data_IF_196641226107
#
_entry.id   IF_196641226107
#
_cell.length_a   1.000
_cell.length_b   1.000
_cell.length_c   1.000
_cell.angle_alpha   90.00
_cell.angle_beta   90.00
_cell.angle_gamma   90.00
#
_symmetry.space_group_name_H-M   'P 1'
#
loop_
_entity.id
_entity.type
_entity.pdbx_description
1 polymer ?
#
# COMPACT_ATOMS: atom_id res chain seq x y z
N UNK A 1 -10.74 5.68 -40.81
CA UNK A 1 -9.87 4.29 -41.21
C UNK A 1 -10.09 3.70 -39.66
N UNK A 2 -11.14 3.08 -39.52
CA UNK A 2 -11.45 1.51 -39.12
C UNK A 2 -9.99 0.35 -39.71
N UNK A 3 -10.15 0.08 -38.15
CA UNK A 3 -9.80 -0.99 -37.72
C UNK A 3 -10.19 -1.78 -36.50
N UNK A 4 -11.38 -1.73 -35.61
CA UNK A 4 -11.51 -2.45 -34.33
C UNK A 4 -11.31 -3.89 -35.15
N UNK A 5 -10.35 -4.66 -34.80
CA UNK A 5 -9.94 -6.49 -34.63
C UNK A 5 -10.67 -6.90 -33.68
N UNK A 6 -11.98 -7.34 -34.08
CA UNK A 6 -12.77 -8.46 -33.33
C UNK A 6 -11.53 -9.98 -32.80
N UNK A 7 -11.48 -9.56 -31.73
CA UNK A 7 -10.83 -10.73 -31.29
C UNK A 7 -12.24 -11.77 -30.05
N UNK A 8 -12.51 -12.38 -31.01
CA UNK A 8 -13.67 -13.53 -30.54
C UNK A 8 -13.01 -14.66 -29.38
N UNK A 9 -13.20 -14.32 -28.15
CA UNK A 9 -12.99 -15.26 -27.48
C UNK A 9 -13.75 -16.88 -27.72
N UNK A 10 -12.97 -17.73 -28.42
CA UNK A 10 -14.14 -18.81 -29.06
C UNK A 10 -14.18 -20.19 -27.23
N UNK A 11 -15.22 -19.75 -26.98
CA UNK A 11 -15.22 -20.93 -25.50
C UNK A 11 -16.56 -21.86 -26.08
N UNK A 12 -16.05 -23.10 -26.74
CA UNK A 12 -16.80 -24.51 -26.94
C UNK A 12 -16.90 -25.10 -25.94
N UNK A 13 -17.56 -25.26 -25.18
CA UNK A 13 -17.97 -26.35 -23.91
C UNK A 13 -20.02 -26.66 -23.98
N UNK A 14 -20.27 -27.36 -24.91
CA UNK A 14 -21.35 -28.27 -24.99
C UNK A 14 -22.28 -28.25 -24.04
N UNK A 15 -23.12 -28.13 -24.31
CA UNK A 15 -24.84 -28.86 -23.87
C UNK A 15 -25.05 -29.37 -23.18
N UNK A 16 -26.63 -29.59 -22.04
CA UNK A 16 -27.27 -29.04 -21.91
C UNK A 16 -28.21 -29.06 -20.84
N UNK A 17 -29.15 -28.70 -20.66
CA UNK A 17 -30.22 -28.72 -19.23
C UNK A 17 -30.84 -27.19 -19.35
N UNK A 18 -32.32 -27.46 -19.29
CA UNK A 18 -32.93 -26.37 -18.80
C UNK A 18 -33.48 -26.48 -17.64
N UNK A 19 -34.26 -25.19 -16.84
CA UNK A 19 -35.02 -24.43 -15.96
C UNK A 19 -34.63 -23.79 -14.91
N UNK A 20 -35.20 -22.26 -15.26
CA UNK A 20 -36.23 -21.44 -14.68
C UNK A 20 -35.79 -21.56 -13.25
N UNK A 21 -35.88 -20.51 -12.53
CA UNK A 21 -36.49 -19.89 -11.90
C UNK A 21 -35.04 -18.43 -11.10
N UNK A 22 -36.12 -17.33 -10.68
CA UNK A 22 -35.20 -16.48 -9.51
C UNK A 22 -34.53 -15.70 -10.23
N UNK A 23 -35.33 -14.88 -11.33
CA UNK A 23 -34.45 -13.49 -11.09
C UNK A 23 -34.39 -12.72 -9.91
N UNK A 24 -33.46 -12.68 -9.09
CA UNK A 24 -32.68 -11.80 -8.33
C UNK A 24 -31.71 -10.89 -9.46
N UNK A 25 -32.25 -10.06 -9.98
CA UNK A 25 -31.16 -9.10 -10.22
C UNK A 25 -30.54 -8.16 -9.29
N UNK A 26 -29.35 -8.29 -8.43
CA UNK A 26 -28.48 -7.31 -8.34
C UNK A 26 -27.26 -7.39 -8.99
N UNK A 27 -27.57 -6.75 -9.84
CA UNK A 27 -26.66 -6.26 -10.88
C UNK A 27 -26.10 -5.22 -9.94
N UNK A 28 -25.15 -5.69 -9.39
CA UNK A 28 -24.00 -4.77 -8.52
C UNK A 28 -23.56 -3.64 -9.64
N UNK A 29 -23.93 -2.46 -9.65
CA UNK A 29 -23.29 -1.76 -10.58
C UNK A 29 -21.63 -1.95 -10.50
N UNK A 30 -21.39 -2.48 -11.21
CA UNK A 30 -19.96 -2.79 -11.88
C UNK A 30 -19.06 -1.26 -11.97
N UNK A 31 -18.98 -0.93 -10.84
CA UNK A 31 -18.45 0.69 -11.15
C UNK A 31 -16.99 0.88 -12.02
N UNK A 32 -17.06 1.24 -13.15
CA UNK A 32 -16.03 1.14 -14.42
C UNK A 32 -15.33 2.26 -13.70
N UNK A 33 -13.72 1.43 -12.94
CA UNK A 33 -12.67 2.26 -12.72
C UNK A 33 -12.66 3.45 -13.62
N UNK A 34 -12.10 4.00 -13.88
CA UNK A 34 -11.31 5.16 -14.82
C UNK A 34 -9.76 4.59 -14.92
N UNK A 35 -9.59 4.58 -15.62
CA UNK A 35 -8.09 4.39 -16.59
C UNK A 35 -7.09 5.11 -15.96
N UNK A 36 -7.28 6.39 -15.43
CA UNK A 36 -6.48 7.04 -14.33
C UNK A 36 -6.70 6.74 -12.86
N UNK A 37 -5.48 6.36 -11.99
CA UNK A 37 -5.58 5.80 -11.01
C UNK A 37 -6.58 6.89 -10.22
N UNK A 38 -5.56 7.68 -9.85
CA UNK A 38 -6.31 9.35 -9.06
C UNK A 38 -7.70 9.36 -9.20
N UNK A 39 -8.51 9.18 -10.21
CA UNK A 39 -10.07 9.30 -10.07
C UNK A 39 -10.42 8.58 -9.51
N UNK A 40 -10.09 7.53 -9.10
CA UNK A 40 -10.55 6.36 -8.57
C UNK A 40 -10.05 6.54 -6.67
N UNK A 41 -9.44 7.46 -6.44
CA UNK A 41 -8.97 7.78 -5.33
C UNK A 41 -10.06 8.54 -3.87
N UNK A 42 -10.70 7.86 -3.27
CA UNK A 42 -11.22 8.21 -2.10
C UNK A 42 -10.90 10.18 -1.83
N UNK A 43 -9.79 10.23 -1.59
CA UNK A 43 -9.56 11.79 -1.47
C UNK A 43 -9.00 12.00 -2.33
N UNK A 44 -9.77 13.37 -2.77
CA UNK A 44 -9.34 14.47 -3.94
C UNK A 44 -7.42 14.95 -3.65
N UNK A 45 -6.68 14.90 -5.06
CA UNK A 45 -5.50 15.13 -4.44
C UNK A 45 -5.67 16.83 -5.12
N UNK A 46 -4.30 17.57 -3.43
CA UNK A 46 -4.46 19.03 -2.99
C UNK A 46 -3.30 19.46 -3.71
N UNK A 47 -3.01 20.27 -4.65
CA UNK A 47 -1.81 20.32 -5.34
C UNK A 47 -1.49 21.80 -4.66
N UNK A 48 -2.18 22.40 -4.19
CA UNK A 48 -2.42 23.77 -3.80
C UNK A 48 -1.58 23.99 -1.84
N UNK A 49 -1.47 23.15 -1.30
CA UNK A 49 -0.83 23.25 -0.21
C UNK A 49 0.75 23.31 -0.18
N UNK A 50 0.72 24.44 0.16
CA UNK A 50 2.05 24.87 0.32
C UNK A 50 3.01 23.82 1.06
N UNK A 51 2.78 23.52 2.07
CA UNK A 51 3.19 22.42 2.99
C UNK A 51 2.83 21.11 3.26
N UNK A 52 3.24 20.28 3.32
CA UNK A 52 2.92 18.98 3.72
C UNK A 52 2.68 18.59 5.12
N UNK A 53 1.67 18.25 5.64
CA UNK A 53 0.55 17.96 6.82
C UNK A 53 0.78 16.45 6.85
N UNK A 54 1.27 15.46 8.03
CA UNK A 54 0.98 14.30 8.40
C UNK A 54 0.05 13.91 8.10
N UNK A 55 -1.06 12.80 7.69
CA UNK A 55 -2.07 12.61 7.83
C UNK A 55 -1.87 11.36 8.46
N UNK A 56 -0.83 11.29 9.60
CA UNK A 56 -1.23 10.32 10.43
C UNK A 56 -2.06 10.32 11.44
N UNK A 57 -3.37 9.51 11.72
CA UNK A 57 -4.38 9.14 12.77
C UNK A 57 -3.76 8.83 13.92
N UNK A 58 -3.23 7.30 13.73
CA UNK A 58 -2.98 6.80 15.55
C UNK A 58 -0.94 6.91 15.31
N UNK A 59 -0.50 6.56 16.44
CA UNK A 59 0.69 6.31 16.20
C UNK A 59 1.18 5.36 17.04
N UNK A 60 1.59 4.23 16.54
CA UNK A 60 2.05 3.07 16.69
C UNK A 60 3.09 2.58 17.31
N UNK A 61 3.83 1.77 18.58
CA UNK A 61 4.81 1.73 18.94
C UNK A 61 5.40 3.08 19.63
N UNK A 62 4.73 3.91 19.91
CA UNK A 62 5.16 4.83 20.95
C UNK A 62 4.50 5.25 21.74
N UNK A 63 4.94 5.96 22.97
CA UNK A 63 3.71 6.21 24.23
C UNK A 63 4.08 7.74 24.48
N UNK A 64 4.55 8.49 22.88
CA UNK A 64 4.58 9.58 22.95
C UNK A 64 3.03 10.25 21.80
N UNK A 65 2.44 10.96 22.43
CA UNK A 65 1.02 11.36 21.85
C UNK A 65 1.77 11.89 20.21
N UNK A 66 0.70 11.93 19.24
CA UNK A 66 1.16 13.06 17.80
C UNK A 66 1.80 14.38 18.36
N UNK A 67 2.59 14.89 17.93
CA UNK A 67 2.75 16.28 18.20
C UNK A 67 1.56 17.02 17.83
N UNK A 68 1.40 18.08 18.73
CA UNK A 68 0.08 19.13 18.71
C UNK A 68 0.26 20.04 17.28
N UNK A 69 1.18 20.69 17.18
CA UNK A 69 1.53 21.41 15.72
C UNK A 69 0.98 20.07 14.57
N UNK A 70 1.25 18.86 14.12
CA UNK A 70 0.72 18.02 13.36
C UNK A 70 -0.83 18.11 13.35
N UNK A 71 -1.48 17.84 14.64
CA UNK A 71 -3.15 17.55 14.89
C UNK A 71 -3.62 19.34 14.49
N UNK A 72 -3.10 20.11 15.56
CA UNK A 72 -3.84 21.45 14.62
C UNK A 72 -3.59 21.83 13.35
N UNK A 73 -2.35 21.80 12.55
CA UNK A 73 -2.52 21.71 10.78
C UNK A 73 -3.47 20.91 10.45
N UNK A 74 -3.48 19.36 11.12
CA UNK A 74 -4.52 18.82 10.16
C UNK A 74 -6.21 19.37 10.30
N UNK A 75 -6.17 20.01 11.57
CA UNK A 75 -7.19 20.58 11.69
C UNK A 75 -7.79 22.29 11.15
N UNK A 76 -6.60 22.43 10.39
CA UNK A 76 -6.18 23.41 9.39
C UNK A 76 -5.80 25.18 10.07
N UNK A 77 -5.49 24.43 11.23
CA UNK A 77 -4.66 25.58 11.71
C UNK A 77 -3.64 26.24 11.08
N UNK A 78 -3.58 27.25 10.86
CA UNK A 78 -1.99 27.59 9.28
C UNK A 78 -1.61 28.44 10.57
N UNK A 79 -0.17 27.94 10.34
CA UNK A 79 1.20 28.33 11.00
C UNK A 79 2.11 28.15 9.86
N UNK A 80 3.56 29.03 9.41
CA UNK A 80 4.47 29.37 8.94
C UNK A 80 5.65 28.23 9.59
N UNK A 81 5.36 27.81 11.00
CA UNK A 81 6.37 27.22 11.78
C UNK A 81 6.52 25.82 10.57
N UNK A 82 7.34 25.34 10.32
CA UNK A 82 7.85 23.77 9.73
C UNK A 82 7.15 22.77 11.11
N UNK A 83 6.84 21.76 10.57
CA UNK A 83 5.96 20.56 10.95
C UNK A 83 7.23 19.82 12.10
N UNK A 84 6.95 19.21 13.03
CA UNK A 84 7.92 17.84 13.07
C UNK A 84 7.94 16.79 12.39
N UNK A 85 9.00 15.99 12.82
CA UNK A 85 8.25 14.49 12.20
C UNK A 85 7.96 13.67 13.04
N UNK A 86 6.68 12.83 12.77
CA UNK A 86 5.76 12.72 14.10
C UNK A 86 7.02 11.28 14.71
N UNK A 87 7.45 10.67 14.19
CA UNK A 87 8.47 9.25 14.61
C UNK A 87 10.20 10.30 15.43
N UNK A 88 10.38 11.61 15.16
CA UNK A 88 11.90 12.03 15.31
C UNK A 88 12.24 11.12 16.58
N UNK A 89 12.00 11.46 17.51
CA UNK A 89 11.76 11.28 18.92
C UNK A 89 12.73 9.44 18.74
N UNK A 90 11.98 8.94 18.38
CA UNK A 90 11.70 7.29 18.44
C UNK A 90 12.62 6.84 17.48
N UNK A 91 13.38 7.45 16.42
CA UNK A 91 14.20 7.03 15.18
C UNK A 91 15.49 7.50 16.44
N UNK A 92 15.87 8.57 16.85
CA UNK A 92 16.70 9.42 17.39
C UNK A 92 17.32 7.99 18.77
N UNK A 93 15.88 7.70 19.55
CA UNK A 93 16.28 7.02 20.92
C UNK A 93 16.70 4.91 20.14
N UNK A 94 15.73 4.90 19.22
CA UNK A 94 16.52 3.44 18.39
C UNK A 94 17.83 3.75 18.01
N UNK A 95 18.41 4.57 17.04
CA UNK A 95 19.62 4.28 16.55
C UNK A 95 20.71 4.75 17.73
N UNK A 96 20.27 5.31 19.19
CA UNK A 96 21.47 5.29 19.95
C UNK A 96 21.36 4.32 20.77
N UNK A 97 20.33 3.66 20.73
CA UNK A 97 20.34 2.28 21.93
C UNK A 97 21.06 1.40 20.73
N UNK A 98 20.84 1.28 20.07
CA UNK A 98 21.90 0.26 18.05
C UNK A 98 22.81 0.64 18.48
N UNK A 99 23.42 2.02 17.92
CA UNK A 99 24.95 1.99 18.69
C UNK A 99 25.47 2.01 19.88
N UNK A 100 24.93 1.66 21.06
CA UNK A 100 25.35 1.69 22.65
C UNK A 100 25.49 0.12 22.52
N UNK A 101 24.70 -0.50 21.94
CA UNK A 101 24.58 -2.27 21.82
C UNK A 101 25.65 -2.99 20.88
N UNK A 102 26.26 -2.37 19.59
CA UNK A 102 26.54 -2.99 18.87
C UNK A 102 28.40 -3.56 19.72
N UNK A 103 28.16 -4.34 19.98
CA UNK A 103 29.21 -5.64 19.72
C UNK A 103 29.27 -5.71 17.72
N UNK A 104 30.62 -6.76 17.55
CA UNK A 104 31.11 -7.04 16.59
C UNK A 104 30.10 -7.68 16.02
N UNK A 105 29.51 -7.82 14.96
CA UNK A 105 28.49 -8.23 14.05
C UNK A 105 28.93 -9.80 13.93
N UNK A 106 28.71 -10.41 14.69
CA UNK A 106 29.24 -12.38 14.45
C UNK A 106 27.94 -12.66 13.66
N UNK A 107 27.35 -12.69 12.95
CA UNK A 107 25.75 -13.20 11.91
C UNK A 107 26.32 -13.38 10.51
N UNK A 108 26.45 -14.76 10.10
CA UNK A 108 26.42 -14.43 8.68
C UNK A 108 25.51 -14.61 8.22
N UNK A 109 25.22 -13.54 6.86
CA UNK A 109 23.99 -13.17 6.29
C UNK A 109 23.64 -14.53 5.87
N UNK A 110 21.74 -14.77 6.37
CA UNK A 110 21.11 -15.88 5.97
C UNK A 110 20.83 -15.87 4.07
N UNK A 111 21.74 -16.51 3.17
CA UNK A 111 21.23 -16.57 1.81
C UNK A 111 19.71 -16.42 1.53
N UNK A 112 19.29 -15.26 0.38
CA UNK A 112 17.59 -15.51 0.41
C UNK A 112 17.29 -16.86 -0.49
N UNK A 113 16.12 -17.20 -0.20
CA UNK A 113 15.80 -18.74 -1.14
C UNK A 113 15.84 -18.06 -2.58
N UNK A 114 15.84 -19.03 -3.36
CA UNK A 114 15.77 -19.09 -4.82
C UNK A 114 14.62 -18.30 -4.69
N UNK A 115 13.92 -17.77 -6.00
CA UNK A 115 13.20 -17.20 -6.34
C UNK A 115 11.92 -18.13 -6.99
N UNK A 116 11.84 -19.46 -6.85
CA UNK A 116 10.87 -20.42 -7.65
C UNK A 116 10.29 -21.05 -6.12
N UNK A 117 11.13 -21.12 -4.83
CA UNK A 117 11.15 -21.33 -3.52
C UNK A 117 9.81 -20.19 -2.46
N UNK A 118 10.67 -19.11 -2.77
CA UNK A 118 9.87 -18.02 -2.24
C UNK A 118 7.85 -18.05 -2.77
N UNK A 119 7.16 -17.90 -1.53
CA UNK A 119 5.67 -17.93 -1.99
C UNK A 119 5.71 -16.31 -2.36
N UNK A 120 4.72 -16.16 -2.91
CA UNK A 120 4.47 -14.45 -3.98
C UNK A 120 2.56 -14.55 -3.48
N UNK A 121 2.24 -13.42 -2.64
CA UNK A 121 1.20 -12.77 -2.61
C UNK A 121 1.26 -11.24 -3.45
N UNK A 122 0.20 -11.45 -4.03
CA UNK A 122 -0.61 -10.35 -4.64
C UNK A 122 -1.80 -9.31 -3.58
N UNK A 123 -1.80 -8.50 -3.02
CA UNK A 123 -2.37 -7.99 -2.27
C UNK A 123 -3.01 -6.58 -3.16
N UNK A 124 -4.60 -6.81 -3.09
CA UNK A 124 -5.24 -5.99 -3.52
C UNK A 124 -6.88 -5.41 -2.82
N UNK A 125 -6.78 -5.98 -1.95
CA UNK A 125 -7.91 -6.24 -0.63
C UNK A 125 -7.76 -5.64 0.63
N UNK A 126 -8.66 -5.09 0.86
CA UNK A 126 -8.11 -5.16 2.68
C UNK A 126 -8.03 -6.33 3.87
N UNK A 127 -8.47 -7.05 3.28
CA UNK A 127 -8.83 -8.53 3.99
C UNK A 127 -7.13 -8.87 3.62
N UNK A 128 -6.88 -9.15 2.62
CA UNK A 128 -5.50 -9.64 2.26
C UNK A 128 -4.19 -8.76 2.46
N UNK A 129 -4.53 -7.27 2.77
CA UNK A 129 -3.83 -6.19 3.73
C UNK A 129 -3.57 -6.82 4.84
N UNK A 130 -4.67 -7.19 6.01
CA UNK A 130 -4.81 -7.44 6.88
C UNK A 130 -4.18 -9.02 7.32
N UNK A 131 -4.36 -10.08 6.42
CA UNK A 131 -3.52 -11.23 6.35
C UNK A 131 -1.98 -11.14 5.87
N UNK A 132 -1.49 -10.42 5.38
CA UNK A 132 -0.09 -9.43 5.15
C UNK A 132 0.21 -9.09 6.51
N UNK A 133 -0.49 -8.40 7.19
CA UNK A 133 -0.21 -7.37 8.30
C UNK A 133 0.39 -8.44 9.18
N UNK A 134 -1.03 -9.49 9.47
CA UNK A 134 -0.29 -10.52 10.90
C UNK A 134 0.74 -11.54 10.17
N UNK A 135 1.32 -11.98 8.97
CA UNK A 135 2.50 -12.87 8.40
C UNK A 135 3.85 -11.60 8.80
N UNK A 136 3.46 -10.43 8.55
CA UNK A 136 4.71 -9.75 8.72
C UNK A 136 5.08 -9.35 10.35
N UNK A 137 3.74 -9.50 11.12
CA UNK A 137 3.97 -8.74 12.88
C UNK A 137 4.77 -9.95 13.28
N UNK A 138 4.60 -11.24 12.76
CA UNK A 138 5.64 -12.49 13.09
C UNK A 138 7.33 -12.80 12.27
N UNK A 139 7.25 -11.68 11.44
CA UNK A 139 8.66 -11.45 10.95
C UNK A 139 9.88 -10.86 11.69
N UNK A 140 10.87 -11.18 11.99
CA UNK A 140 11.99 -10.42 12.54
C UNK A 140 12.33 -9.31 11.67
N UNK A 141 12.65 -9.69 10.38
CA UNK A 141 13.28 -8.72 9.53
C UNK A 141 12.14 -8.83 8.58
N UNK A 142 12.48 -7.29 7.14
CA UNK A 142 11.67 -7.09 6.29
C UNK A 142 12.32 -6.48 5.28
N UNK A 143 12.29 -6.78 3.78
CA UNK A 143 12.65 -5.69 3.21
C UNK A 143 11.29 -5.25 2.52
N UNK A 144 11.80 -3.92 1.88
CA UNK A 144 10.80 -2.66 1.73
C UNK A 144 11.42 -1.90 0.16
N UNK A 145 10.28 -1.90 -0.91
CA UNK A 145 11.29 -1.33 -1.87
C UNK A 145 9.33 -0.44 -2.04
N UNK A 146 9.64 0.61 -3.29
CA UNK A 146 8.44 0.93 -3.42
C UNK A 146 8.14 1.53 -5.34
N UNK A 147 7.55 1.34 -5.55
CA UNK A 147 7.68 1.91 -7.39
C UNK A 147 7.17 3.42 -7.16
N UNK A 148 7.17 4.13 -8.00
CA UNK A 148 6.71 5.70 -7.58
C UNK A 148 6.43 6.33 -9.45
N UNK A 149 5.31 6.80 -9.98
CA UNK A 149 5.17 7.30 -10.89
C UNK A 149 4.68 8.85 -10.40
N UNK A 150 5.32 9.66 -11.55
CA UNK A 150 5.54 10.98 -11.79
C UNK A 150 4.87 11.67 -13.42
N UNK A 151 4.87 11.06 -14.24
CA UNK A 151 4.80 11.38 -15.31
C UNK A 151 3.31 12.19 -15.70
N UNK A 152 2.17 11.61 -14.49
CA UNK A 152 0.72 12.14 -15.32
C UNK A 152 0.61 12.43 -14.01
N UNK A 153 1.31 13.02 -13.15
CA UNK A 153 0.69 13.53 -12.35
C UNK A 153 2.01 14.67 -10.88
N UNK A 154 1.39 15.86 -10.52
CA UNK A 154 2.40 17.17 -9.90
C UNK A 154 2.97 16.92 -9.10
N UNK A 155 2.91 15.78 -8.41
CA UNK A 155 3.77 15.32 -6.58
C UNK A 155 4.50 13.91 -6.94
N UNK A 156 3.53 13.69 -8.21
CA UNK A 156 4.10 11.86 -8.11
C UNK A 156 3.27 11.18 -7.06
N UNK A 157 2.53 9.89 -7.33
CA UNK A 157 2.53 9.28 -6.14
C UNK A 157 3.00 7.71 -6.54
N UNK A 158 3.22 6.69 -5.36
CA UNK A 158 3.02 5.84 -5.27
C UNK A 158 2.51 4.45 -6.00
N UNK A 159 2.80 3.77 -6.55
CA UNK A 159 1.80 2.77 -7.62
C UNK A 159 2.02 1.42 -6.98
N UNK A 160 3.28 1.03 -6.39
CA UNK A 160 3.35 -0.78 -5.84
C UNK A 160 4.37 -0.14 -4.64
N UNK A 161 3.89 -1.15 -3.67
CA UNK A 161 4.97 -1.61 -2.64
C UNK A 161 5.35 -2.85 -2.77
N UNK A 162 6.90 -3.53 -2.44
CA UNK A 162 6.74 -4.68 -2.60
C UNK A 162 7.62 -4.75 -1.51
N UNK A 163 7.16 -6.11 -0.29
CA UNK A 163 7.99 -6.50 0.84
C UNK A 163 8.42 -7.42 0.92
N UNK A 164 9.38 -8.04 1.55
CA UNK A 164 10.14 -9.62 1.42
C UNK A 164 10.32 -9.64 2.85
N UNK A 165 9.49 -11.31 3.00
CA UNK A 165 10.08 -11.57 4.20
C UNK A 165 11.17 -12.92 3.60
N UNK A 166 11.94 -13.48 4.46
CA UNK A 166 12.85 -14.58 4.48
C UNK A 166 11.83 -15.63 3.42
N UNK A 167 10.67 -15.87 3.61
CA UNK A 167 10.09 -16.65 2.79
C UNK A 167 8.57 -16.40 2.07
N UNK A 168 8.48 -15.36 1.62
CA UNK A 168 7.67 -14.80 1.07
C UNK A 168 7.36 -13.15 0.73
N UNK A 169 7.02 -13.45 -0.28
CA UNK A 169 7.08 -11.80 -1.18
C UNK A 169 5.61 -11.28 -1.64
N UNK A 170 5.66 -10.11 -0.96
CA UNK A 170 4.47 -9.67 -1.26
C UNK A 170 4.25 -8.32 -2.31
N UNK A 171 3.33 -8.20 -3.63
CA UNK A 171 3.28 -7.54 -3.93
C UNK A 171 1.91 -6.58 -3.73
N UNK A 172 2.09 -5.35 -3.32
CA UNK A 172 0.94 -4.40 -2.69
C UNK A 172 0.90 -3.85 -3.84
N UNK A 173 -1.23 -3.63 -4.76
CA UNK A 173 -1.51 -2.57 -5.07
C UNK A 173 -1.97 -1.26 -4.36
N UNK A 174 -1.09 -0.33 -4.68
CA UNK A 174 -1.21 0.48 -3.23
C UNK A 174 -2.72 1.82 -4.06
N UNK A 175 -3.46 1.49 -5.11
CA UNK A 175 -4.01 2.07 -6.11
C UNK A 175 -5.20 1.08 -6.39
N UNK A 176 -5.64 -0.14 -5.43
CA UNK A 176 -6.97 -0.86 -5.69
C UNK A 176 -7.97 -0.58 -4.58
N UNK A 177 -9.07 -0.20 -5.10
CA UNK A 177 -10.13 0.51 -4.75
C UNK A 177 -10.20 -0.37 -3.15
N UNK A 178 -10.46 0.53 -1.87
CA UNK A 178 -10.52 0.13 -0.38
C UNK A 178 -9.48 -0.09 0.46
N UNK A 179 -8.69 -0.47 -0.49
CA UNK A 179 -7.03 -0.70 0.45
C UNK A 179 -6.98 0.76 0.69
#
# INVERSE_FOLDING_TARGET
IKDAADHKIVGDATRDGAGLDGGFKREAEVKELSWRPQDNFKELVDNYRPRFVPRLKVKHNSDLPIPKAIVDAQNGVVSDEPLPHAYAEEIRTWREMVEAEVGEMTEVPTPQLPNKEAELMWVDTVELVDEMLDELAEAPEVAIDLEHHNMQSYRGFTCLIQIATRKKDYIVDVLAPGI
#
